data_IF_179434288027
#
_entry.id   IF_179434288027
#
_cell.length_a   1.000
_cell.length_b   1.000
_cell.length_c   1.000
_cell.angle_alpha   90.00
_cell.angle_beta   90.00
_cell.angle_gamma   90.00
#
_symmetry.space_group_name_H-M   'P 1'
#
loop_
_entity.id
_entity.type
_entity.pdbx_description
1 polymer ?
#
# COMPACT_ATOMS: atom_id res chain seq x y z
N UNK A 1 8.75 19.63 -4.70
CA UNK A 1 8.35 19.60 -3.16
C UNK A 1 7.62 19.29 -2.39
N UNK A 2 7.77 19.24 -1.25
CA UNK A 2 7.05 18.75 0.12
C UNK A 2 6.32 20.08 0.75
N UNK A 3 5.03 20.80 0.18
CA UNK A 3 4.17 21.91 0.80
C UNK A 3 3.96 21.77 2.06
N UNK A 4 4.30 22.59 3.15
CA UNK A 4 3.46 22.58 4.63
C UNK A 4 1.83 22.38 4.48
N UNK A 5 1.30 22.00 5.01
CA UNK A 5 -0.61 21.61 4.73
C UNK A 5 -0.97 21.91 6.00
N UNK A 6 -1.84 23.19 6.25
CA UNK A 6 -3.08 23.19 7.70
C UNK A 6 -3.79 21.97 8.03
N UNK A 7 -3.19 21.79 9.10
CA UNK A 7 -4.18 19.93 9.54
C UNK A 7 -4.93 20.46 10.96
N UNK A 8 -5.79 20.03 11.11
CA UNK A 8 -6.06 19.74 12.53
C UNK A 8 -5.34 18.02 12.74
N UNK A 9 -4.88 18.06 13.93
CA UNK A 9 -4.31 16.76 14.52
C UNK A 9 -5.23 16.50 15.34
N UNK A 10 -4.83 14.60 15.18
CA UNK A 10 -6.10 13.63 15.84
C UNK A 10 -5.73 14.22 17.54
N UNK A 11 -6.33 13.99 18.26
CA UNK A 11 -6.40 14.36 19.87
C UNK A 11 -5.52 13.04 20.95
N UNK A 12 -4.64 12.88 21.35
CA UNK A 12 -4.21 11.67 21.85
C UNK A 12 -5.21 10.64 22.91
N UNK A 13 -6.10 10.97 23.32
CA UNK A 13 -6.84 10.06 24.30
C UNK A 13 -7.82 9.72 23.40
N UNK A 14 -8.16 10.11 21.77
CA UNK A 14 -9.12 9.37 21.03
C UNK A 14 -8.39 8.07 19.91
N UNK A 15 -6.91 8.07 20.20
CA UNK A 15 -6.16 7.94 18.92
C UNK A 15 -6.24 6.25 19.06
N UNK A 16 -6.53 5.36 20.08
CA UNK A 16 -6.74 3.71 20.25
C UNK A 16 -8.22 3.77 19.52
N UNK A 17 -8.89 4.54 19.36
CA UNK A 17 -10.39 4.34 18.97
C UNK A 17 -10.24 4.85 16.90
N UNK A 18 -10.02 6.01 17.61
CA UNK A 18 -9.99 6.47 15.56
C UNK A 18 -9.26 6.05 14.93
N UNK A 19 -8.33 5.93 15.10
CA UNK A 19 -6.91 5.42 14.33
C UNK A 19 -7.73 3.93 13.39
N UNK A 20 -7.97 3.92 12.04
CA UNK A 20 -8.34 2.07 12.16
C UNK A 20 -6.84 1.06 11.32
N UNK A 21 -7.19 0.22 12.11
CA UNK A 21 -6.01 -0.87 11.63
C UNK A 21 -6.09 -0.68 9.55
N UNK A 22 -5.28 -1.09 9.44
CA UNK A 22 -5.41 -0.67 7.36
C UNK A 22 -6.32 -1.65 6.64
N UNK A 23 -7.07 -1.00 5.88
CA UNK A 23 -8.36 -1.95 5.45
C UNK A 23 -7.83 -2.96 4.53
N UNK A 24 -6.58 -3.75 3.81
CA UNK A 24 -6.56 -4.65 3.72
C UNK A 24 -6.50 -5.81 4.38
N UNK A 25 -6.64 -5.49 5.48
CA UNK A 25 -6.54 -6.69 6.72
C UNK A 25 -8.01 -7.79 6.86
N UNK A 26 -9.15 -7.50 6.62
CA UNK A 26 -10.04 -7.28 7.03
C UNK A 26 -11.25 -8.17 5.83
N UNK A 27 -11.93 -8.91 5.61
CA UNK A 27 -12.80 -9.97 4.90
C UNK A 27 -14.45 -8.61 5.08
N UNK A 28 -14.93 -8.65 3.90
CA UNK A 28 -15.93 -7.45 4.00
C UNK A 28 -17.05 -7.74 5.04
N UNK A 29 -17.29 -8.85 5.89
CA UNK A 29 -17.96 -9.15 6.93
C UNK A 29 -17.39 -8.96 7.97
N UNK A 30 -16.04 -9.18 8.50
CA UNK A 30 -15.07 -8.79 9.30
C UNK A 30 -14.92 -7.07 9.68
N UNK A 31 -14.79 -6.40 8.35
CA UNK A 31 -14.97 -5.08 8.32
C UNK A 31 -16.23 -4.21 8.51
N UNK A 32 -17.14 -4.83 8.13
CA UNK A 32 -18.85 -4.79 8.66
C UNK A 32 -19.00 -4.56 10.27
N UNK A 33 -18.34 -5.80 10.64
CA UNK A 33 -18.42 -6.42 12.49
C UNK A 33 -17.73 -5.18 12.72
N UNK A 34 -16.33 -4.84 12.61
CA UNK A 34 -15.42 -4.06 13.01
C UNK A 34 -16.42 -2.25 12.90
N UNK A 35 -16.57 -2.37 11.77
CA UNK A 35 -17.21 -0.71 11.62
C UNK A 35 -18.33 -0.75 13.00
N UNK A 36 -19.05 -2.03 13.36
CA UNK A 36 -20.18 -1.62 14.53
C UNK A 36 -19.77 -1.15 15.27
N UNK A 37 -18.61 -2.43 16.12
CA UNK A 37 -17.75 -2.53 17.07
C UNK A 37 -17.20 -1.29 17.54
N UNK A 38 -16.65 -0.57 16.63
CA UNK A 38 -15.75 0.65 16.86
C UNK A 38 -16.47 1.76 16.01
N UNK A 39 -17.31 2.72 16.90
CA UNK A 39 -18.17 3.57 16.32
C UNK A 39 -17.46 4.88 15.71
N UNK A 40 -16.33 4.96 16.58
CA UNK A 40 -15.49 5.95 16.82
C UNK A 40 -14.05 6.12 15.61
N UNK A 41 -14.19 4.87 15.23
CA UNK A 41 -13.48 4.91 13.68
C UNK A 41 -13.24 5.92 12.42
N UNK A 42 -12.12 5.95 12.63
CA UNK A 42 -12.01 6.50 11.04
C UNK A 42 -12.44 6.25 9.85
N UNK A 43 -12.71 4.55 9.85
CA UNK A 43 -12.95 4.08 9.09
C UNK A 43 -14.51 4.38 8.48
N UNK A 44 -15.09 4.76 9.03
CA UNK A 44 -16.39 5.19 9.19
C UNK A 44 -16.17 6.45 7.66
N UNK A 45 -14.86 7.17 8.07
CA UNK A 45 -15.04 8.77 7.25
C UNK A 45 -13.92 8.29 5.98
N UNK A 46 -13.22 7.51 5.88
CA UNK A 46 -12.12 7.10 5.09
C UNK A 46 -12.75 6.58 3.76
N UNK A 47 -13.55 6.38 3.60
CA UNK A 47 -14.03 5.71 2.13
C UNK A 47 -14.42 4.40 1.65
N UNK A 48 -14.85 4.85 0.56
CA UNK A 48 -15.53 3.11 -0.02
C UNK A 48 -15.07 1.51 0.40
N UNK A 49 -15.55 0.79 0.57
CA UNK A 49 -14.92 -0.59 0.59
C UNK A 49 -14.47 -0.83 -0.53
N UNK A 50 -12.75 -1.80 -0.16
CA UNK A 50 -12.33 -2.28 -1.53
C UNK A 50 -13.43 -2.71 -2.76
N UNK A 51 -14.61 -3.14 -2.26
CA UNK A 51 -14.98 -4.07 -3.47
C UNK A 51 -16.88 -2.69 -3.90
N UNK A 52 -16.42 -1.91 -3.26
CA UNK A 52 -17.61 -0.80 -4.48
C UNK A 52 -17.05 -0.53 -5.36
N UNK A 53 -17.56 -0.79 -6.33
CA UNK A 53 -17.45 -0.86 -8.01
C UNK A 53 -18.78 0.27 -8.42
N UNK A 54 -19.54 0.31 -7.48
CA UNK A 54 -21.18 0.95 -7.20
C UNK A 54 -21.65 2.08 -8.65
N UNK A 55 -23.03 1.58 -8.60
CA UNK A 55 -23.46 3.20 -9.18
C UNK A 55 -23.91 3.71 -8.77
N UNK A 56 -23.75 5.18 -9.45
CA UNK A 56 -23.32 6.55 -8.85
C UNK A 56 -24.57 7.17 -7.46
N UNK A 57 -25.10 6.87 -7.62
CA UNK A 57 -26.59 6.97 -6.35
C UNK A 57 -25.35 6.25 -4.83
N UNK A 58 -25.03 4.70 -5.43
CA UNK A 58 -23.76 4.18 -4.03
C UNK A 58 -23.33 5.30 -3.73
N UNK A 59 -22.10 5.83 -4.43
CA UNK A 59 -20.94 6.83 -4.02
C UNK A 59 -21.45 7.98 -3.41
N UNK A 60 -23.00 8.21 -3.49
CA UNK A 60 -23.06 9.53 -3.00
C UNK A 60 -23.65 9.25 -1.52
N UNK A 61 -24.27 7.96 -1.40
CA UNK A 61 -24.86 7.28 -0.19
C UNK A 61 -24.02 7.46 0.88
N UNK A 62 -22.61 6.95 0.46
CA UNK A 62 -21.26 6.26 0.92
C UNK A 62 -20.33 8.03 1.08
N UNK A 63 -20.49 8.83 0.65
CA UNK A 63 -19.62 10.15 0.72
C UNK A 63 -20.82 10.83 1.95
N UNK A 64 -21.82 10.40 1.95
CA UNK A 64 -22.96 11.12 2.46
C UNK A 64 -22.92 10.89 3.87
N UNK A 65 -23.04 9.53 4.37
CA UNK A 65 -22.40 8.53 5.39
C UNK A 65 -21.04 9.38 6.10
N UNK A 66 -19.77 8.98 5.24
CA UNK A 66 -18.51 9.55 5.97
C UNK A 66 -18.19 10.97 6.33
N UNK A 67 -19.35 11.87 5.37
CA UNK A 67 -19.47 13.46 5.67
C UNK A 67 -20.01 13.39 7.76
N UNK A 68 -20.74 12.59 7.59
CA UNK A 68 -21.77 12.59 8.55
C UNK A 68 -20.93 12.12 10.02
N UNK A 69 -19.88 10.58 9.43
CA UNK A 69 -19.02 10.57 10.46
C UNK A 69 -18.11 11.36 10.69
N UNK A 70 -17.34 11.79 9.84
CA UNK A 70 -16.96 13.02 10.29
C UNK A 70 -16.99 14.39 10.67
N UNK A 71 -18.10 14.90 10.79
CA UNK A 71 -18.93 16.18 11.40
C UNK A 71 -18.78 15.29 12.80
N UNK A 72 -19.39 14.53 13.25
CA UNK A 72 -19.61 13.33 14.36
C UNK A 72 -18.46 13.69 14.81
N UNK A 73 -17.21 13.14 14.61
CA UNK A 73 -15.90 13.25 15.09
C UNK A 73 -15.40 14.65 15.80
N UNK A 74 -15.49 15.70 14.56
CA UNK A 74 -15.63 16.91 14.61
C UNK A 74 -16.21 17.71 15.70
N UNK A 75 -17.69 17.06 16.37
CA UNK A 75 -18.30 17.50 16.92
C UNK A 75 -17.81 17.19 18.50
N UNK A 76 -17.37 15.87 18.77
CA UNK A 76 -16.91 14.96 19.79
C UNK A 76 -15.45 15.75 20.09
N UNK A 77 -14.75 16.73 19.92
CA UNK A 77 -13.86 17.25 19.80
C UNK A 77 -12.54 16.37 19.47
N UNK A 78 -12.42 15.16 18.93
CA UNK A 78 -11.37 14.31 17.72
C UNK A 78 -10.16 14.81 17.36
N UNK A 79 -10.61 15.86 16.75
CA UNK A 79 -9.39 16.64 16.16
C UNK A 79 -9.28 18.08 16.91
N UNK A 80 -8.10 18.36 16.97
CA UNK A 80 -7.95 20.01 17.40
C UNK A 80 -7.93 21.02 16.85
N UNK A 81 -7.83 21.85 17.01
CA UNK A 81 -8.05 23.59 16.45
C UNK A 81 -6.64 23.23 15.05
N UNK A 82 -7.58 23.75 13.79
CA UNK A 82 -6.19 24.02 12.48
C UNK A 82 -5.07 24.53 13.14
N UNK A 83 -4.03 24.41 12.80
CA UNK A 83 -2.55 24.39 13.36
C UNK A 83 -2.79 25.44 11.89
N UNK A 84 -1.23 26.10 12.30
CA UNK A 84 -0.44 26.79 10.93
C UNK A 84 -0.13 25.79 10.33
N UNK A 85 0.03 26.27 8.49
CA UNK A 85 0.68 25.18 7.75
C UNK A 85 1.99 24.65 8.27
N UNK A 86 2.11 23.62 8.05
CA UNK A 86 3.23 23.14 8.74
C UNK A 86 3.21 21.61 7.92
N UNK A 87 4.77 20.77 7.86
CA UNK A 87 5.13 19.64 7.57
C UNK A 87 5.35 18.77 9.01
N UNK A 88 4.86 17.49 8.84
CA UNK A 88 4.79 16.68 10.21
C UNK A 88 6.33 15.24 9.70
N UNK A 89 6.70 14.89 10.66
CA UNK A 89 7.62 13.44 10.47
C UNK A 89 6.82 12.50 11.24
N UNK A 90 6.18 11.27 10.11
CA UNK A 90 5.16 10.30 10.80
C UNK A 90 6.53 9.49 11.37
N UNK A 91 6.38 8.68 12.43
CA UNK A 91 6.84 7.07 12.71
C UNK A 91 5.97 5.86 12.94
N UNK A 92 5.71 4.97 11.66
CA UNK A 92 4.92 3.55 12.40
C UNK A 92 5.94 2.50 12.50
N UNK A 93 5.30 1.93 13.62
CA UNK A 93 6.03 0.90 13.81
C UNK A 93 5.40 -0.59 14.30
N UNK A 94 5.26 -1.36 13.11
CA UNK A 94 4.14 -2.47 12.93
C UNK A 94 4.84 -3.82 12.60
N UNK A 95 4.33 -4.90 13.02
CA UNK A 95 5.05 -6.39 12.76
C UNK A 95 6.87 -5.79 12.47
N UNK A 96 7.75 -5.55 13.50
CA UNK A 96 9.12 -5.37 13.74
C UNK A 96 9.55 -4.24 12.56
N UNK A 97 8.45 -3.95 11.64
CA UNK A 97 9.17 -2.83 10.66
C UNK A 97 8.93 -1.59 11.94
N UNK A 98 9.80 -0.51 11.48
CA UNK A 98 9.57 1.15 11.65
C UNK A 98 9.83 1.43 10.33
N UNK A 99 8.88 2.68 9.91
CA UNK A 99 9.08 3.39 8.82
C UNK A 99 8.79 4.85 9.26
N UNK A 100 9.51 5.89 9.02
CA UNK A 100 9.35 7.05 8.75
C UNK A 100 8.92 7.71 7.60
N UNK A 101 8.14 9.27 7.77
CA UNK A 101 8.08 9.80 6.42
C UNK A 101 7.73 11.29 7.12
N UNK A 102 8.30 11.83 5.83
CA UNK A 102 7.85 13.47 6.38
C UNK A 102 6.27 13.61 5.05
N UNK A 103 5.16 14.20 6.22
CA UNK A 103 4.16 14.17 5.77
C UNK A 103 3.92 15.72 5.41
N UNK A 104 3.32 16.04 4.17
CA UNK A 104 2.80 17.18 3.70
C UNK A 104 1.91 17.29 2.40
N UNK A 105 1.83 18.18 1.72
CA UNK A 105 0.80 18.69 0.49
C UNK A 105 2.17 18.24 -0.88
N UNK A 106 1.86 17.77 -1.41
CA UNK A 106 2.32 17.37 -3.30
C UNK A 106 1.33 18.29 -4.41
N UNK A 107 1.58 19.56 -4.91
CA UNK A 107 0.89 19.87 -6.38
C UNK A 107 1.19 19.23 -7.16
N UNK A 108 0.00 18.39 -7.50
CA UNK A 108 -0.63 17.37 -9.04
C UNK A 108 0.36 17.87 -10.08
N UNK A 109 0.11 19.26 -10.46
CA UNK A 109 0.08 19.99 -11.67
C UNK A 109 1.91 20.22 -11.65
N UNK A 110 2.55 20.23 -10.67
CA UNK A 110 3.94 20.38 -11.10
C UNK A 110 4.58 19.31 -10.34
N UNK A 111 4.43 18.13 -9.70
CA UNK A 111 5.13 16.75 -9.48
C UNK A 111 4.55 15.51 -10.32
N UNK A 112 5.74 14.90 -11.08
CA UNK A 112 4.99 13.83 -11.70
C UNK A 112 5.06 12.76 -10.36
N UNK A 113 4.24 11.96 -10.07
CA UNK A 113 3.67 10.73 -9.14
C UNK A 113 3.21 9.37 -10.53
N UNK A 114 4.55 8.61 -10.06
CA UNK A 114 4.67 7.93 -11.37
C UNK A 114 3.77 6.86 -10.43
N UNK A 115 2.87 5.74 -10.81
CA UNK A 115 2.29 4.62 -10.53
C UNK A 115 2.96 3.54 -11.26
N UNK A 116 2.68 1.96 -10.66
CA UNK A 116 3.00 0.89 -11.34
C UNK A 116 1.99 0.08 -11.17
N UNK A 117 0.67 0.39 -10.60
CA UNK A 117 -0.36 -0.36 -10.54
C UNK A 117 -1.88 0.45 -11.03
N UNK A 118 -2.55 -0.41 -11.98
CA UNK A 118 -3.59 -0.08 -12.28
C UNK A 118 -4.65 0.49 -11.61
N UNK A 119 -5.75 1.61 -11.54
CA UNK A 119 -6.54 1.89 -11.03
C UNK A 119 -7.88 1.28 -11.22
N UNK A 120 -8.80 1.13 -10.41
CA UNK A 120 -10.47 0.14 -11.72
C UNK A 120 -10.86 2.09 -10.89
N UNK A 121 -11.49 2.07 -12.14
CA UNK A 121 -12.45 2.95 -12.84
C UNK A 121 -13.60 3.49 -11.79
N UNK A 122 -14.57 2.51 -11.34
CA UNK A 122 -15.41 2.30 -10.42
C UNK A 122 -14.55 3.32 -8.99
N UNK A 123 -14.08 2.45 -8.84
CA UNK A 123 -13.36 2.86 -7.35
C UNK A 123 -12.67 4.33 -7.36
N UNK A 124 -12.02 4.57 -8.50
CA UNK A 124 -11.60 6.16 -8.52
C UNK A 124 -12.59 7.24 -8.98
N UNK A 125 -13.94 6.78 -9.21
CA UNK A 125 -14.93 8.04 -9.59
C UNK A 125 -15.43 7.87 -7.97
N UNK A 126 -15.76 6.75 -7.05
CA UNK A 126 -16.20 6.75 -5.79
C UNK A 126 -15.26 7.70 -4.93
N UNK A 127 -14.33 7.56 -4.91
CA UNK A 127 -12.99 8.36 -4.29
C UNK A 127 -13.16 9.58 -4.34
N UNK A 128 -13.50 9.93 -5.99
CA UNK A 128 -13.44 11.51 -6.39
C UNK A 128 -14.63 12.15 -5.92
N UNK A 129 -15.78 11.12 -5.66
CA UNK A 129 -17.25 11.78 -5.22
C UNK A 129 -16.91 12.06 -3.25
N UNK A 130 -15.80 10.95 -3.25
CA UNK A 130 -16.13 11.36 -1.10
C UNK A 130 -14.95 12.36 -1.18
N UNK A 131 -13.87 12.47 -1.94
CA UNK A 131 -13.16 13.82 -2.03
C UNK A 131 -14.26 14.88 -1.88
N UNK A 132 -14.84 15.39 -2.94
CA UNK A 132 -15.40 16.63 -2.97
C UNK A 132 -16.67 16.64 -1.91
N UNK A 133 -16.97 15.35 -1.60
CA UNK A 133 -18.38 15.69 -0.47
C UNK A 133 -17.98 15.68 0.81
N UNK A 134 -16.87 15.06 1.48
CA UNK A 134 -16.26 14.99 2.52
C UNK A 134 -15.49 16.51 2.76
N UNK A 135 -14.40 16.78 1.74
CA UNK A 135 -13.85 18.04 1.48
C UNK A 135 -12.72 17.99 2.32
N UNK A 136 -11.83 16.74 2.95
CA UNK A 136 -11.48 16.45 3.77
C UNK A 136 -10.16 15.28 3.19
N UNK A 137 -8.87 15.67 3.12
CA UNK A 137 -7.95 14.71 3.22
C UNK A 137 -7.37 13.88 4.85
N UNK A 138 -6.98 12.86 4.74
CA UNK A 138 -6.24 12.16 6.14
C UNK A 138 -5.59 11.27 5.76
N UNK A 139 -6.21 9.92 4.44
CA UNK A 139 -5.26 8.68 4.64
C UNK A 139 -4.34 9.65 3.24
N UNK A 140 -2.44 9.61 3.30
CA UNK A 140 -1.36 9.89 2.87
C UNK A 140 -1.40 9.17 1.92
N UNK A 141 -0.84 9.50 0.32
CA UNK A 141 -0.05 8.92 -0.48
C UNK A 141 0.98 8.33 0.14
N UNK A 142 1.35 7.58 0.01
CA UNK A 142 2.49 6.75 0.07
C UNK A 142 3.63 6.66 -0.73
N UNK A 143 4.81 8.02 -1.12
CA UNK A 143 5.35 7.93 -1.88
C UNK A 143 6.84 7.49 -1.49
N UNK A 144 7.72 7.30 -2.48
CA UNK A 144 9.41 7.15 -2.65
C UNK A 144 10.21 7.85 -3.46
N UNK A 145 11.64 7.99 -3.18
CA UNK A 145 11.99 8.18 -5.06
C UNK A 145 13.51 7.65 -4.22
N UNK A 146 14.36 7.43 -5.64
CA UNK A 146 15.66 6.70 -5.22
C UNK A 146 16.44 7.61 -4.73
N UNK A 147 16.43 8.94 -4.58
CA UNK A 147 16.95 10.07 -3.03
C UNK A 147 16.27 10.86 -3.00
N UNK A 148 16.47 11.08 -1.83
CA UNK A 148 15.39 11.97 -0.76
C UNK A 148 16.23 12.80 0.14
N UNK A 149 16.86 12.70 -0.20
CA UNK A 149 18.21 13.80 0.95
C UNK A 149 17.55 14.63 1.65
N UNK A 150 16.99 15.64 1.12
CA UNK A 150 16.40 16.80 1.45
C UNK A 150 15.32 16.37 3.14
N UNK A 151 14.71 15.30 2.61
CA UNK A 151 13.38 14.46 3.07
C UNK A 151 14.10 13.73 4.46
N UNK A 152 15.32 13.02 4.37
CA UNK A 152 16.09 12.13 4.87
C UNK A 152 16.41 13.49 6.11
N UNK A 153 17.46 14.47 5.93
CA UNK A 153 17.99 15.57 6.50
C UNK A 153 16.79 16.31 7.48
N UNK A 154 15.42 16.13 7.00
CA UNK A 154 14.18 16.96 7.76
C UNK A 154 14.12 15.66 8.81
N UNK A 155 13.85 14.48 8.12
CA UNK A 155 13.47 13.36 9.47
C UNK A 155 14.52 13.37 9.99
N UNK A 156 15.24 13.50 10.23
CA UNK A 156 16.72 13.08 10.85
C UNK A 156 17.10 14.22 11.74
N UNK A 157 16.92 15.36 11.02
CA UNK A 157 16.74 16.80 12.41
C UNK A 157 15.68 16.71 13.37
N UNK A 158 14.81 16.21 12.60
CA UNK A 158 13.55 15.89 13.89
C UNK A 158 13.30 15.17 14.95
N UNK A 159 14.11 13.67 14.43
CA UNK A 159 14.59 12.89 15.50
C UNK A 159 15.63 13.21 16.87
N UNK A 160 16.72 13.88 16.26
CA UNK A 160 17.42 14.38 16.49
C UNK A 160 17.18 15.40 17.87
N UNK A 161 16.36 16.35 17.60
CA UNK A 161 15.62 17.39 18.36
C UNK A 161 14.23 16.23 19.41
N UNK A 162 13.75 15.37 18.78
CA UNK A 162 13.17 14.18 19.88
C UNK A 162 14.15 14.07 21.33
N UNK A 163 15.42 13.57 20.53
CA UNK A 163 16.52 12.62 21.56
C UNK A 163 16.79 13.71 21.76
N UNK A 164 16.74 15.24 22.24
CA UNK A 164 17.96 15.99 22.88
C UNK A 164 17.15 16.32 24.43
N UNK A 165 18.44 16.94 25.19
CA UNK A 165 17.80 17.07 26.53
C UNK A 165 16.66 17.54 27.11
N UNK A 166 16.31 18.69 26.13
CA UNK A 166 14.73 19.23 26.14
C UNK A 166 14.15 18.63 24.72
N UNK A 167 13.41 17.73 25.01
CA UNK A 167 13.08 16.63 23.61
C UNK A 167 11.92 17.80 23.01
N UNK A 168 11.83 17.69 21.63
CA UNK A 168 10.88 18.09 21.24
C UNK A 168 9.69 17.21 21.31
N UNK A 169 8.88 17.36 22.12
CA UNK A 169 7.10 16.54 22.58
C UNK A 169 6.54 16.20 20.94
N UNK A 170 6.40 14.99 20.93
CA UNK A 170 4.92 14.15 19.90
C UNK A 170 3.82 14.98 19.57
N UNK A 171 3.24 15.51 19.07
CA UNK A 171 1.97 15.83 19.07
C UNK A 171 0.93 14.66 19.23
N UNK A 172 1.38 13.46 19.57
CA UNK A 172 0.94 12.06 18.91
C UNK A 172 1.86 10.91 19.53
N UNK A 173 1.78 10.19 20.25
CA UNK A 173 2.33 8.93 20.44
C UNK A 173 1.24 8.11 21.12
N UNK A 174 1.40 7.27 20.34
CA UNK A 174 -0.38 6.10 20.84
C UNK A 174 0.60 4.69 20.20
N UNK A 175 -0.56 3.83 20.47
CA UNK A 175 -0.73 2.18 19.89
C UNK A 175 -2.19 2.54 19.40
N UNK A 176 -2.41 1.53 18.60
CA UNK A 176 -3.33 1.75 17.78
C UNK A 176 -3.53 0.31 18.24
N UNK A 177 -5.44 0.16 17.91
CA UNK A 177 -6.41 -0.87 17.93
C UNK A 177 -5.39 -2.42 17.77
N UNK A 178 -4.70 -2.55 16.62
CA UNK A 178 -3.93 -3.48 15.55
C UNK A 178 -2.56 -3.62 16.61
N UNK A 179 -2.21 -3.18 17.42
CA UNK A 179 -1.40 -3.03 18.46
C UNK A 179 -0.09 -2.23 17.54
N UNK A 180 -0.37 -1.57 16.45
CA UNK A 180 1.07 -0.22 15.93
C UNK A 180 1.16 0.82 16.56
N UNK A 181 2.69 0.86 16.70
CA UNK A 181 2.78 2.50 17.83
C UNK A 181 2.64 3.35 16.39
N UNK A 182 2.12 4.44 16.51
CA UNK A 182 2.12 5.50 16.01
C UNK A 182 2.62 6.89 16.61
N UNK A 183 3.71 7.61 15.76
CA UNK A 183 4.47 8.78 16.89
C UNK A 183 4.15 9.70 15.69
N UNK A 184 4.20 11.01 15.83
CA UNK A 184 3.73 12.24 15.01
C UNK A 184 4.39 13.40 15.43
N UNK A 185 5.13 14.02 15.11
CA UNK A 185 6.46 15.32 14.63
C UNK A 185 5.69 16.48 14.35
N UNK A 186 5.57 17.81 14.71
CA UNK A 186 6.02 19.00 14.36
C UNK A 186 7.21 18.59 13.16
N UNK A 187 7.56 18.91 12.16
CA UNK A 187 9.16 18.58 11.20
C UNK A 187 9.86 20.14 11.58
N UNK A 188 10.93 19.37 12.01
CA UNK A 188 12.22 20.45 12.42
C UNK A 188 12.98 20.62 10.83
N UNK A 189 12.59 21.68 10.05
CA UNK A 189 12.83 22.29 9.07
C UNK A 189 13.75 23.84 8.95
N UNK A 190 15.29 23.25 8.35
CA UNK A 190 16.43 24.92 8.04
C UNK A 190 15.90 25.83 7.79
N UNK A 191 14.71 25.94 6.93
CA UNK A 191 14.12 26.95 6.08
C UNK A 191 13.17 27.99 7.36
N UNK A 192 12.93 27.24 8.68
CA UNK A 192 11.45 28.00 9.67
C UNK A 192 10.38 27.28 9.22
N UNK A 193 9.44 27.73 10.21
CA UNK A 193 7.49 27.60 10.30
C UNK A 193 7.49 27.80 8.81
N UNK A 194 6.84 27.22 7.95
CA UNK A 194 6.43 27.09 6.29
C UNK A 194 7.25 26.82 5.17
N UNK A 195 8.60 26.82 5.66
CA UNK A 195 8.93 25.91 4.68
C UNK A 195 8.98 24.37 4.05
N UNK A 196 9.38 24.86 2.64
CA UNK A 196 8.79 23.52 2.11
C UNK A 196 9.91 22.43 1.49
N UNK A 197 9.94 21.27 1.74
CA UNK A 197 11.48 20.71 1.07
C UNK A 197 11.46 20.35 -0.30
N UNK A 198 12.41 20.77 -1.32
CA UNK A 198 12.40 19.98 -1.90
C UNK A 198 12.75 18.67 -2.63
N UNK A 199 12.39 18.47 -4.19
CA UNK A 199 12.22 16.83 -4.45
C UNK A 199 13.31 16.70 -5.24
N UNK A 200 14.11 15.90 -6.08
CA UNK A 200 15.00 15.69 -6.89
C UNK A 200 13.97 14.71 -7.86
N UNK A 201 13.52 14.95 -8.75
CA UNK A 201 13.03 14.00 -9.73
C UNK A 201 11.39 13.65 -9.75
N UNK A 202 11.24 12.55 -10.33
CA UNK A 202 9.56 12.06 -9.67
C UNK A 202 9.25 11.37 -8.72
N UNK A 203 8.27 11.36 -8.15
CA UNK A 203 8.29 10.62 -7.04
C UNK A 203 7.33 9.33 -7.24
N UNK A 204 7.35 8.01 -6.84
CA UNK A 204 6.67 7.12 -7.23
C UNK A 204 5.82 6.67 -6.00
N UNK A 205 4.57 6.13 -6.76
CA UNK A 205 3.54 5.99 -5.14
C UNK A 205 3.90 4.51 -5.10
N UNK A 206 3.70 4.41 -3.72
CA UNK A 206 3.93 3.22 -2.89
C UNK A 206 2.23 2.49 -2.77
N UNK A 207 1.82 3.35 -2.08
CA UNK A 207 0.56 3.03 -1.52
C UNK A 207 -0.11 3.99 -2.26
N UNK A 208 -1.73 4.32 -2.76
CA UNK A 208 -2.50 4.69 -2.93
C UNK A 208 -2.85 5.66 -4.47
N UNK A 209 -2.19 4.76 -5.00
CA UNK A 209 -2.71 4.96 -6.86
C UNK A 209 -4.22 5.79 -6.80
N UNK A 210 -5.24 4.86 -6.43
CA UNK A 210 -6.78 5.07 -6.81
C UNK A 210 -6.84 6.53 -6.37
N UNK A 211 -6.29 6.83 -5.12
CA UNK A 211 -6.22 8.22 -4.56
C UNK A 211 -5.62 9.57 -5.02
N UNK A 212 -4.57 8.86 -5.88
CA UNK A 212 -3.62 10.11 -6.69
C UNK A 212 -4.90 10.33 -8.12
N UNK A 213 -5.08 9.01 -8.28
CA UNK A 213 -6.29 9.15 -9.78
C UNK A 213 -7.31 10.12 -9.27
N UNK A 214 -7.91 9.57 -8.34
CA UNK A 214 -9.41 10.35 -7.65
C UNK A 214 -9.28 11.68 -7.62
N UNK A 215 -8.08 12.02 -6.92
CA UNK A 215 -7.58 13.95 -6.74
C UNK A 215 -7.34 14.23 -8.47
N UNK A 216 -6.64 13.94 -8.70
CA UNK A 216 -7.10 14.12 -10.73
C UNK A 216 -8.02 14.60 -11.25
N UNK A 217 -9.01 13.31 -10.74
CA UNK A 217 -10.28 13.46 -11.24
C UNK A 217 -11.63 14.23 -10.83
N UNK A 218 -10.88 14.32 -9.42
CA UNK A 218 -11.84 15.69 -8.32
C UNK A 218 -11.28 17.34 -8.43
N UNK A 219 -10.21 17.22 -9.46
CA UNK A 219 -9.91 18.47 -9.67
C UNK A 219 -8.92 19.31 -9.13
N UNK A 220 -8.67 18.43 -7.94
CA UNK A 220 -7.58 18.65 -6.87
C UNK A 220 -6.10 19.11 -7.42
N UNK A 221 -5.59 20.59 -6.41
CA UNK A 221 -4.27 20.17 -6.71
C UNK A 221 -3.23 20.36 -5.81
N UNK A 222 -3.67 19.77 -4.83
CA UNK A 222 -2.42 19.05 -4.56
C UNK A 222 -3.42 17.47 -3.60
N UNK A 223 -2.30 16.27 -3.51
CA UNK A 223 -2.72 15.55 -2.23
C UNK A 223 -1.56 15.06 -0.93
N UNK A 224 -2.49 14.49 -0.19
CA UNK A 224 -1.63 14.18 1.19
C UNK A 224 -0.74 13.16 0.63
N UNK A 225 0.93 13.62 1.06
CA UNK A 225 1.79 12.34 0.85
C UNK A 225 2.13 12.05 2.57
N UNK A 226 3.02 10.87 2.46
CA UNK A 226 3.52 10.65 3.45
C UNK A 226 5.35 10.32 2.37
N UNK A 227 6.08 10.86 2.79
CA UNK A 227 7.40 10.51 1.88
C UNK A 227 8.60 10.12 2.74
N UNK A 228 8.99 8.11 2.07
CA UNK A 228 9.14 7.55 3.36
C UNK A 228 10.90 6.82 1.89
N UNK A 229 11.92 7.19 3.18
CA UNK A 229 12.83 6.60 2.62
C UNK A 229 13.21 5.74 2.25
N UNK A 230 13.41 5.18 0.87
CA UNK A 230 13.71 4.11 0.86
C UNK A 230 14.33 2.60 0.88
N UNK A 231 15.32 2.93 2.18
CA UNK A 231 15.66 1.81 2.45
C UNK A 231 15.05 1.58 3.91
N UNK A 232 13.91 2.81 4.23
CA UNK A 232 13.27 2.41 5.36
C UNK A 232 11.30 1.65 4.91
N UNK A 233 11.02 1.75 3.78
CA UNK A 233 10.29 0.53 2.93
C UNK A 233 10.38 -0.86 3.49
N UNK A 234 9.60 -1.84 3.76
CA UNK A 234 9.58 -3.01 3.48
C UNK A 234 8.51 -3.54 2.45
N UNK A 235 8.79 -4.32 1.13
CA UNK A 235 8.57 -4.86 0.31
C UNK A 235 8.19 -5.96 0.48
N UNK A 236 6.79 -6.72 0.76
CA UNK A 236 6.54 -8.37 0.95
C UNK A 236 5.70 -8.90 -0.44
N UNK A 237 5.26 -10.13 -0.11
CA UNK A 237 4.43 -10.61 -1.69
C UNK A 237 3.29 -10.70 -1.20
N UNK A 238 2.44 -11.43 -2.07
CA UNK A 238 1.18 -12.24 -2.17
C UNK A 238 1.32 -13.90 -2.46
N UNK A 239 1.08 -14.36 -1.42
CA UNK A 239 0.80 -15.91 -2.00
C UNK A 239 -0.51 -16.12 -2.39
N UNK A 240 -0.46 -16.90 -3.66
CA UNK A 240 -1.74 -16.91 -4.30
C UNK A 240 -2.20 -18.64 -4.19
N UNK A 241 -3.90 -18.76 -3.67
CA UNK A 241 -4.41 -19.83 -3.55
C UNK A 241 -5.53 -20.46 -4.48
N UNK A 242 -5.60 -21.30 -4.81
CA UNK A 242 -6.63 -22.23 -5.64
C UNK A 242 -7.82 -22.59 -4.53
N UNK A 243 -8.90 -22.80 -4.69
CA UNK A 243 -9.89 -23.34 -3.27
C UNK A 243 -10.18 -24.42 -4.19
N UNK A 244 -9.59 -25.04 -5.60
CA UNK A 244 -9.60 -26.16 -6.26
C UNK A 244 -8.86 -27.17 -7.18
N UNK A 245 -8.53 -27.78 -7.68
CA UNK A 245 -7.86 -28.60 -8.14
C UNK A 245 -8.22 -29.45 -9.81
N UNK A 246 -8.24 -29.20 -10.49
CA UNK A 246 -9.27 -30.01 -11.29
C UNK A 246 -8.25 -31.08 -12.38
N UNK A 247 -6.97 -31.21 -11.93
CA UNK A 247 -5.76 -31.69 -12.91
C UNK A 247 -5.45 -32.78 -11.43
N UNK A 248 -5.04 -33.93 -12.41
CA UNK A 248 -4.12 -34.66 -11.38
C UNK A 248 -2.95 -33.95 -10.73
N UNK A 249 -2.39 -34.10 -9.72
CA UNK A 249 -1.02 -33.15 -9.43
C UNK A 249 0.01 -33.70 -10.21
N UNK A 250 0.12 -35.00 -10.47
CA UNK A 250 1.43 -35.14 -11.61
C UNK A 250 1.44 -34.18 -12.90
N UNK A 251 0.26 -33.98 -13.32
CA UNK A 251 0.10 -33.44 -14.56
C UNK A 251 0.68 -32.05 -14.28
N UNK A 252 0.06 -31.10 -13.30
CA UNK A 252 0.73 -29.99 -12.98
C UNK A 252 2.18 -29.94 -12.87
N UNK A 253 2.92 -30.94 -12.27
CA UNK A 253 4.20 -31.31 -12.16
C UNK A 253 4.92 -31.65 -13.49
N UNK A 254 4.22 -32.10 -14.90
CA UNK A 254 4.90 -32.22 -15.63
C UNK A 254 4.83 -31.23 -16.72
N UNK A 255 3.96 -30.08 -16.57
CA UNK A 255 3.16 -28.63 -17.11
C UNK A 255 4.80 -27.84 -16.55
N UNK A 256 4.52 -27.74 -15.48
CA UNK A 256 5.81 -26.72 -14.62
C UNK A 256 6.85 -27.33 -15.05
N UNK A 257 7.06 -28.67 -15.58
CA UNK A 257 8.72 -28.91 -15.83
C UNK A 257 9.19 -28.46 -17.26
N UNK A 258 8.01 -28.01 -18.25
CA UNK A 258 8.36 -27.33 -19.60
C UNK A 258 9.21 -26.36 -19.39
N UNK A 259 8.80 -25.48 -18.42
CA UNK A 259 9.04 -23.54 -17.95
C UNK A 259 10.21 -23.48 -16.80
N UNK A 260 10.07 -24.89 -15.63
CA UNK A 260 11.09 -24.57 -14.99
C UNK A 260 11.84 -25.90 -14.01
N UNK A 261 12.64 -25.94 -13.13
CA UNK A 261 13.27 -27.00 -12.88
C UNK A 261 13.08 -27.00 -11.05
N UNK A 262 12.03 -28.36 -11.34
CA UNK A 262 11.01 -28.66 -10.21
C UNK A 262 11.49 -29.62 -9.57
N UNK A 263 11.91 -29.11 -8.01
CA UNK A 263 11.95 -30.05 -6.72
C UNK A 263 11.26 -30.44 -5.57
N UNK A 264 10.93 -31.27 -4.98
CA UNK A 264 9.90 -32.05 -4.35
C UNK A 264 10.81 -31.42 -3.07
N UNK A 265 10.03 -31.14 -2.10
CA UNK A 265 10.70 -30.43 -0.53
C UNK A 265 9.51 -30.67 0.55
N UNK A 266 10.00 -30.95 1.58
CA UNK A 266 9.20 -31.40 3.12
C UNK A 266 7.79 -30.46 3.25
N UNK A 267 8.13 -29.23 2.67
CA UNK A 267 6.75 -28.27 3.60
C UNK A 267 6.78 -27.06 2.47
N UNK A 268 6.06 -25.74 3.21
CA UNK A 268 6.02 -24.99 2.54
C UNK A 268 7.02 -23.70 2.90
N UNK A 269 7.41 -24.23 4.34
CA UNK A 269 8.47 -23.52 4.49
C UNK A 269 10.26 -23.40 3.88
N UNK A 270 10.31 -24.66 3.15
CA UNK A 270 11.71 -25.47 2.56
C UNK A 270 11.15 -25.08 1.41
N UNK A 271 9.65 -24.90 0.82
CA UNK A 271 9.34 -24.66 -0.76
C UNK A 271 9.34 -22.42 -0.75
N UNK A 272 9.64 -21.83 0.34
CA UNK A 272 9.42 -20.48 0.03
C UNK A 272 10.83 -19.62 -0.35
N UNK A 273 10.40 -19.10 -1.46
CA UNK A 273 11.88 -18.92 -2.51
C UNK A 273 12.01 -17.37 -1.43
N UNK A 274 13.45 -16.97 -1.30
CA UNK A 274 14.08 -16.03 -0.61
C UNK A 274 13.92 -15.03 -1.76
N UNK A 275 14.61 -15.07 -3.24
CA UNK A 275 14.97 -14.46 -3.72
C UNK A 275 14.30 -14.37 -5.12
N UNK A 276 13.98 -13.63 -5.93
CA UNK A 276 13.32 -13.99 -7.37
C UNK A 276 13.70 -14.83 -8.71
N UNK A 277 13.28 -15.46 -9.04
CA UNK A 277 13.88 -16.57 -10.40
C UNK A 277 13.31 -17.49 -9.56
N UNK A 278 12.62 -17.74 -8.52
CA UNK A 278 12.03 -19.28 -7.34
C UNK A 278 10.67 -18.66 -6.97
N UNK A 279 10.09 -19.62 -7.23
CA UNK A 279 8.50 -19.82 -7.04
C UNK A 279 8.67 -21.51 -5.84
N UNK A 280 7.53 -21.23 -4.58
CA UNK A 280 7.42 -22.46 -3.62
C UNK A 280 5.59 -22.49 -4.21
N UNK A 281 5.60 -24.26 -4.77
CA UNK A 281 4.37 -24.32 -5.19
C UNK A 281 3.65 -25.75 -4.42
N UNK A 282 2.99 -25.61 -3.43
CA UNK A 282 1.83 -26.74 -2.95
C UNK A 282 0.62 -27.26 -3.50
N UNK A 283 0.88 -28.08 -4.14
CA UNK A 283 -0.63 -29.16 -5.03
C UNK A 283 -0.87 -30.21 -4.11
N UNK A 284 -2.04 -30.28 -3.57
CA UNK A 284 -3.22 -31.61 -2.99
C UNK A 284 -1.60 -32.12 -1.67
N UNK A 285 -1.10 -31.05 -1.11
CA UNK A 285 -0.26 -31.64 0.39
C UNK A 285 1.32 -31.71 -0.19
N UNK A 286 1.43 -31.78 -1.46
CA UNK A 286 3.02 -32.21 -1.79
C UNK A 286 3.13 -30.70 -1.84
N UNK A 287 5.10 -30.82 -1.56
CA UNK A 287 5.40 -29.53 -1.75
C UNK A 287 6.34 -29.44 -2.85
N UNK A 288 6.75 -28.28 -3.63
CA UNK A 288 7.88 -28.17 -4.59
C UNK A 288 8.57 -26.41 -4.48
N UNK A 289 9.67 -26.43 -5.02
CA UNK A 289 10.75 -25.62 -5.29
C UNK A 289 10.65 -25.46 -6.88
N UNK A 290 10.76 -24.12 -7.43
CA UNK A 290 10.78 -24.32 -8.63
C UNK A 290 11.12 -23.40 -9.03
N UNK A 291 12.79 -23.25 -9.91
CA UNK A 291 13.94 -22.60 -10.61
C UNK A 291 12.81 -22.18 -11.79
N UNK A 292 12.33 -20.60 -11.98
CA UNK A 292 11.89 -20.45 -13.76
C UNK A 292 12.86 -20.47 -14.08
N UNK A 293 12.92 -21.22 -15.54
CA UNK A 293 13.46 -20.82 -17.12
C UNK A 293 13.06 -20.29 -17.44
N UNK A 294 13.78 -18.50 -17.23
CA UNK A 294 13.08 -17.37 -17.96
C UNK A 294 13.32 -17.95 -19.77
N UNK A 295 12.22 -17.60 -20.12
CA UNK A 295 11.78 -17.15 -21.20
C UNK A 295 12.43 -16.18 -22.14
N UNK A 296 13.72 -16.17 -22.69
CA UNK A 296 14.13 -15.22 -23.35
C UNK A 296 16.05 -15.31 -23.23
N UNK A 297 16.83 -15.33 -24.55
CA UNK A 297 18.12 -15.52 -24.17
C UNK A 297 18.69 -14.51 -23.89
N UNK A 298 19.99 -14.06 -23.55
CA UNK A 298 20.61 -12.71 -23.18
C UNK A 298 20.89 -11.98 -24.12
N UNK A 299 20.66 -12.74 -25.74
CA UNK A 299 21.00 -11.88 -26.75
C UNK A 299 19.58 -12.31 -27.82
N UNK A 300 18.45 -11.37 -27.41
CA UNK A 300 17.48 -11.82 -28.06
C UNK A 300 17.17 -9.57 -27.82
N UNK A 301 17.56 -9.43 -29.22
CA UNK A 301 17.33 -8.05 -30.00
C UNK A 301 16.01 -7.32 -30.31
N UNK A 302 14.77 -8.10 -29.41
CA UNK A 302 13.67 -7.48 -29.50
C UNK A 302 13.73 -5.73 -28.53
N UNK A 303 12.47 -5.14 -28.94
CA UNK A 303 12.78 -3.75 -28.82
C UNK A 303 12.53 -3.42 -27.36
N UNK A 304 12.90 -2.89 -26.21
CA UNK A 304 12.57 -2.53 -24.77
C UNK A 304 11.64 -3.58 -24.45
N UNK A 305 11.79 -5.01 -23.77
CA UNK A 305 10.71 -6.05 -23.24
C UNK A 305 10.14 -4.51 -22.05
N UNK A 306 9.03 -4.93 -21.68
CA UNK A 306 7.91 -4.34 -20.57
C UNK A 306 9.09 -4.91 -19.43
N UNK A 307 9.23 -4.30 -18.73
CA UNK A 307 10.22 -4.73 -17.46
C UNK A 307 8.73 -5.71 -16.70
N UNK A 308 7.76 -5.09 -16.74
CA UNK A 308 6.40 -6.25 -16.17
C UNK A 308 6.26 -7.66 -16.26
N UNK A 309 6.91 -7.95 -17.76
CA UNK A 309 6.66 -9.20 -17.93
C UNK A 309 7.71 -10.18 -17.83
N UNK A 310 8.58 -9.24 -16.88
CA UNK A 310 9.69 -10.64 -16.70
C UNK A 310 9.96 -10.65 -14.91
N UNK A 311 9.00 -10.26 -14.41
CA UNK A 311 8.69 -10.22 -12.76
C UNK A 311 8.29 -12.01 -12.64
N UNK A 312 8.40 -12.68 -11.42
CA UNK A 312 7.85 -13.62 -11.24
C UNK A 312 6.42 -13.67 -11.24
N UNK A 313 6.10 -12.90 -10.39
CA UNK A 313 4.18 -12.30 -11.00
C UNK A 313 3.90 -12.83 -12.13
N UNK A 314 4.28 -12.28 -12.84
CA UNK A 314 3.83 -12.18 -14.88
C UNK A 314 3.95 -14.28 -15.11
N UNK A 315 4.72 -14.42 -14.70
CA UNK A 315 5.30 -15.77 -14.84
C UNK A 315 3.97 -16.71 -14.09
N UNK A 316 3.87 -16.51 -12.73
CA UNK A 316 2.66 -17.14 -12.44
C UNK A 316 1.32 -16.94 -13.05
N UNK A 317 0.95 -15.54 -13.70
CA UNK A 317 -0.51 -15.08 -13.89
C UNK A 317 -0.60 -16.03 -15.02
N UNK A 318 0.37 -15.61 -15.89
CA UNK A 318 0.46 -15.98 -17.54
C UNK A 318 0.30 -17.74 -17.69
N UNK A 319 1.72 -18.32 -17.11
CA UNK A 319 1.95 -19.59 -17.19
C UNK A 319 0.74 -20.54 -16.13
N UNK A 320 1.32 -20.19 -14.55
CA UNK A 320 0.41 -21.30 -13.99
C UNK A 320 -1.03 -20.91 -13.94
N UNK A 321 -1.52 -19.84 -13.61
CA UNK A 321 -2.79 -19.20 -13.50
C UNK A 321 -2.93 -19.75 -14.72
N UNK A 322 -2.72 -18.84 -15.68
CA UNK A 322 -3.49 -18.81 -17.17
C UNK A 322 -3.32 -20.45 -17.79
N UNK A 323 -2.44 -20.52 -18.48
CA UNK A 323 -2.05 -21.88 -19.17
C UNK A 323 -2.32 -23.13 -18.22
N UNK A 324 -1.73 -23.29 -16.82
CA UNK A 324 -2.13 -24.64 -16.23
C UNK A 324 -3.63 -24.91 -15.84
N UNK A 325 -4.08 -23.66 -15.13
CA UNK A 325 -5.26 -23.72 -14.04
C UNK A 325 -6.10 -23.26 -14.78
N UNK A 326 -6.00 -22.72 -16.06
CA UNK A 326 -7.39 -21.80 -16.77
C UNK A 326 -8.14 -20.32 -15.49
N UNK A 327 -7.40 -20.23 -15.18
CA UNK A 327 -7.13 -18.97 -14.42
C UNK A 327 -6.50 -17.58 -14.80
N UNK A 328 -7.74 -16.66 -15.56
CA UNK A 328 -7.26 -15.91 -16.62
C UNK A 328 -7.49 -14.41 -15.85
N UNK A 329 -8.38 -14.20 -15.03
CA UNK A 329 -8.33 -13.04 -14.11
C UNK A 329 -8.56 -13.04 -12.70
N UNK A 330 -7.53 -11.62 -12.36
CA UNK A 330 -7.39 -11.96 -10.72
C UNK A 330 -8.95 -11.75 -9.70
N UNK A 331 -9.80 -11.29 -10.62
CA UNK A 331 -11.00 -11.58 -10.01
C UNK A 331 -11.85 -13.13 -9.94
N UNK A 332 -11.22 -13.99 -10.33
CA UNK A 332 -11.52 -15.50 -10.26
C UNK A 332 -11.89 -16.22 -9.51
N UNK A 333 -13.09 -15.93 -9.10
CA UNK A 333 -13.59 -16.69 -7.46
C UNK A 333 -12.91 -17.64 -6.62
N UNK A 334 -11.86 -18.09 -7.68
CA UNK A 334 -11.44 -19.49 -7.50
C UNK A 334 -9.68 -19.22 -6.79
N UNK A 335 -8.98 -18.20 -7.47
CA UNK A 335 -8.40 -17.55 -6.63
C UNK A 335 -8.38 -16.44 -5.43
N UNK A 336 -7.71 -16.64 -4.30
CA UNK A 336 -7.45 -16.00 -3.37
C UNK A 336 -6.05 -15.58 -3.10
N UNK A 337 -6.04 -14.27 -3.54
CA UNK A 337 -4.02 -13.63 -2.57
C UNK A 337 -4.28 -13.33 -0.93
N UNK A 338 -3.40 -14.12 -0.11
CA UNK A 338 -2.91 -13.53 0.63
C UNK A 338 -1.27 -13.01 0.82
N UNK A 339 -1.25 -11.78 1.62
CA UNK A 339 -0.11 -11.34 2.14
C UNK A 339 0.68 -12.36 2.58
N UNK A 340 1.89 -12.50 2.33
CA UNK A 340 2.83 -13.73 2.41
C UNK A 340 3.11 -13.60 3.81
N UNK A 341 3.16 -14.77 4.56
CA UNK A 341 3.37 -14.58 6.38
C UNK A 341 4.33 -16.48 6.02
N UNK A 342 5.34 -16.51 7.43
CA UNK A 342 5.59 -17.26 7.59
C UNK A 342 4.77 -18.77 7.53
N UNK A 343 3.58 -18.87 7.46
CA UNK A 343 3.03 -19.89 7.62
C UNK A 343 2.07 -20.17 6.26
N UNK A 344 2.28 -20.94 5.37
CA UNK A 344 1.47 -20.91 4.50
C UNK A 344 -0.11 -22.03 4.82
N UNK A 345 -1.14 -21.10 4.31
CA UNK A 345 -2.44 -21.78 4.38
C UNK A 345 -2.23 -22.86 3.70
N UNK A 346 -2.83 -24.11 3.87
CA UNK A 346 -3.20 -25.01 3.16
C UNK A 346 -4.57 -24.85 2.30
N UNK A 347 -4.30 -25.12 0.94
CA UNK A 347 -5.09 -24.80 -0.03
C UNK A 347 -5.15 -26.16 -1.01
N UNK A 348 -5.78 -26.33 -1.58
CA UNK A 348 -5.85 -27.69 -3.00
C UNK A 348 -4.26 -27.20 -3.39
N UNK A 349 -4.24 -25.96 -3.88
CA UNK A 349 -3.02 -25.08 -4.96
C UNK A 349 -2.55 -24.10 -4.06
N UNK A 350 -1.27 -23.92 -3.44
CA UNK A 350 -0.69 -22.86 -3.08
C UNK A 350 0.38 -22.82 -4.01
N UNK A 351 0.80 -20.86 -4.28
CA UNK A 351 1.98 -20.29 -5.07
C UNK A 351 2.58 -19.40 -3.91
N UNK A 352 3.82 -19.94 -3.53
CA UNK A 352 4.84 -19.02 -3.12
C UNK A 352 5.46 -17.79 -3.61
N UNK A 353 5.64 -16.67 -3.69
CA UNK A 353 6.77 -16.10 -4.50
C UNK A 353 7.53 -15.38 -3.50
N UNK A 354 8.68 -14.75 -3.81
CA UNK A 354 9.74 -14.03 -2.84
C UNK A 354 9.32 -12.27 -3.35
N UNK A 355 9.26 -11.68 -2.60
CA UNK A 355 9.17 -9.94 -2.56
C UNK A 355 9.88 -9.75 -3.49
N UNK A 356 9.35 -8.52 -4.96
CA UNK A 356 9.86 -7.98 -6.04
C UNK A 356 11.28 -7.25 -5.73
N UNK A 357 12.15 -6.67 -5.67
CA UNK A 357 13.07 -6.08 -6.12
C UNK A 357 12.53 -4.35 -6.17
N UNK A 358 12.88 -3.45 -4.47
CA UNK A 358 12.29 -2.08 -5.63
C UNK A 358 12.46 -1.59 -6.43
N UNK A 359 13.83 -1.33 -7.35
CA UNK A 359 14.28 -1.62 -8.32
C UNK A 359 14.06 -1.71 -9.21
N UNK A 360 13.10 -3.10 -9.52
CA UNK A 360 11.59 -3.63 -10.56
C UNK A 360 10.65 -2.69 -10.44
N UNK A 361 10.09 -2.42 -9.04
CA UNK A 361 9.10 -1.43 -9.28
C UNK A 361 9.39 0.20 -9.90
N UNK A 362 10.77 0.38 -9.54
CA UNK A 362 11.03 1.85 -10.40
C UNK A 362 11.06 1.69 -11.61
N UNK A 363 11.73 0.63 -12.49
CA UNK A 363 11.75 0.05 -13.82
C UNK A 363 10.55 0.48 -14.55
N UNK A 364 9.30 -0.20 -13.91
CA UNK A 364 8.13 -0.51 -14.09
C UNK A 364 6.89 0.41 -14.27
N UNK A 365 7.58 1.47 -13.14
CA UNK A 365 7.12 2.95 -13.43
C UNK A 365 7.47 3.86 -14.15
N UNK A 366 8.96 3.53 -14.69
CA UNK A 366 9.56 4.73 -15.44
C UNK A 366 9.17 4.39 -17.04
N UNK A 367 8.72 2.65 -17.31
CA UNK A 367 8.15 2.22 -18.50
C UNK A 367 6.54 2.85 -18.59
N UNK A 368 5.91 3.17 -17.44
CA UNK A 368 5.05 3.24 -17.44
C UNK A 368 3.87 2.18 -17.53
N UNK A 369 4.61 0.91 -17.31
CA UNK A 369 4.31 -0.03 -17.24
C UNK A 369 2.96 -0.29 -16.09
N UNK A 370 2.57 -1.26 -16.18
CA UNK A 370 1.41 -2.25 -15.04
C UNK A 370 2.00 -3.71 -14.24
N UNK A 371 1.88 -3.51 -13.25
CA UNK A 371 2.78 -4.70 -12.88
C UNK A 371 1.55 -5.95 -12.44
N UNK A 372 1.57 -7.11 -12.32
CA UNK A 372 0.50 -7.77 -12.18
C UNK A 372 -0.12 -7.88 -11.37
N UNK A 373 -1.18 -8.22 -11.16
CA UNK A 373 -2.21 -7.70 -9.49
C UNK A 373 -1.09 -8.79 -8.44
N UNK A 374 -1.18 -7.45 -7.55
CA UNK A 374 -1.06 -8.15 -6.06
C UNK A 374 0.21 -8.57 -6.02
N UNK A 375 1.68 -7.97 -7.14
CA UNK A 375 3.15 -8.03 -6.71
C UNK A 375 3.45 -7.13 -5.65
N UNK A 376 3.02 -6.30 -5.19
CA UNK A 376 3.68 -5.33 -4.36
C UNK A 376 2.70 -4.96 -2.88
N UNK A 377 3.74 -5.17 -1.88
CA UNK A 377 2.86 -5.08 -0.60
C UNK A 377 3.75 -4.95 0.36
N UNK A 378 3.22 -3.05 0.22
CA UNK A 378 4.19 -2.43 1.46
C UNK A 378 4.08 -2.30 2.72
N UNK A 379 4.95 -2.50 3.60
CA UNK A 379 4.57 -2.02 5.36
C UNK A 379 5.59 -1.43 5.71
N UNK A 380 5.54 -0.62 7.11
CA UNK A 380 4.18 -0.83 7.42
C UNK A 380 2.88 0.07 6.46
N UNK A 381 1.94 -0.40 7.03
CA UNK A 381 0.61 0.22 6.02
C UNK A 381 0.32 1.77 6.88
N UNK A 382 -0.25 3.11 5.73
CA UNK A 382 -0.17 4.35 5.94
C UNK A 382 -1.21 4.22 6.96
N UNK A 383 -1.24 5.27 8.24
CA UNK A 383 -2.38 5.60 8.97
C UNK A 383 -3.38 6.61 8.55
N UNK A 384 -4.47 6.16 8.53
CA UNK A 384 -5.54 7.30 8.44
C UNK A 384 -6.08 7.61 9.55
N UNK A 385 -6.69 8.93 10.06
CA UNK A 385 -7.19 9.46 11.11
C UNK A 385 -6.50 10.61 11.52
N UNK A 386 -4.80 10.45 11.63
CA UNK A 386 -3.76 11.38 12.18
C UNK A 386 -3.99 13.00 12.39
N UNK A 387 -4.17 13.25 10.83
CA UNK A 387 -4.53 14.29 10.04
C UNK A 387 -5.92 14.71 9.70
N UNK A 388 -6.37 15.97 9.75
CA UNK A 388 -7.64 16.64 8.97
C UNK A 388 -6.76 17.37 8.03
N UNK A 389 -6.41 17.82 6.63
CA UNK A 389 -6.39 18.42 6.18
C UNK A 389 -7.12 19.23 4.92
N UNK A 390 -7.53 20.30 4.72
CA UNK A 390 -8.54 20.57 3.65
C UNK A 390 -7.70 19.91 2.56
N UNK A 391 -8.37 19.55 1.46
CA UNK A 391 -8.51 19.23 -0.21
C UNK A 391 -8.22 20.10 -0.82
#
# INVERSE_FOLDING_TARGET
>A
MIEPVSARVLTPEWAPTVIPAPYDSLTPDEHAQHLADNPDSFAHVAGLPPESFGHPSEHRQHATRSTQALERLIGLGVFGATREPSLYVQCVEADGHAQHALLGGVRLASHELRPHEDTQPGRVHGLAVHFTEVGRMSSPVVVTAPRLTMVSDVIEATLAAAGASTPLEPLLDTKTADGARVTLWPAVVGGGEGASVGLDGPLYIVDGHHRVAAARQAGFSHVLVACAPTDELHLGSFDRELNELDMMPRRVMELMRTRCDVEEVSDAVAARPGVPGWIGVGVAGHWFRARLRHAGPADDPSPVQNPATRLDAAFVHDFLLGEIFGVESASDPRLTYRPTTVAAVPAPVTILLAPVPLGSVFEVADFGGVMPPKTTYFLPKARSGLLLVRC
#
